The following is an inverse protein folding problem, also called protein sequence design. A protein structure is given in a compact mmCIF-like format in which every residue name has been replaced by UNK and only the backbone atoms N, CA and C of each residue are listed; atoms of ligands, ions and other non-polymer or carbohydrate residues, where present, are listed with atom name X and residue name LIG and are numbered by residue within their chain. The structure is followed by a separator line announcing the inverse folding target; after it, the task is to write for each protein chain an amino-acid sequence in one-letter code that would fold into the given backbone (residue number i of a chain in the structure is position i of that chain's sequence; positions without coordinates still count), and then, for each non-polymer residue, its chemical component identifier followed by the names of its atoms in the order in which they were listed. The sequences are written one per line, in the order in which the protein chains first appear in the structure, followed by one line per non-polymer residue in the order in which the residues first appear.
data_IF_158624358591
#
_entry.id   IF_158624358591
#
_cell.length_a   1.000
_cell.length_b   1.000
_cell.length_c   1.000
_cell.angle_alpha   90.00
_cell.angle_beta   90.00
_cell.angle_gamma   90.00
#
_symmetry.space_group_name_H-M   'P 1'
#
loop_
_entity.id
_entity.type
_entity.pdbx_description
1 polymer ?
#
# COMPACT_ATOMS: atom_id res chain seq x y z
N UNK A 1 -12.69 -19.09 34.18
CA UNK A 1 -12.42 -17.80 33.65
C UNK A 1 -10.98 -18.04 32.93
N UNK A 2 -11.30 -17.91 31.79
CA UNK A 2 -10.02 -18.24 30.99
C UNK A 2 -9.91 -16.81 30.06
N UNK A 3 -8.76 -16.41 30.29
CA UNK A 3 -8.33 -14.96 29.45
C UNK A 3 -8.07 -15.63 28.00
N UNK A 4 -8.99 -15.04 27.03
CA UNK A 4 -8.79 -15.46 25.96
C UNK A 4 -7.49 -14.13 25.37
N UNK A 5 -6.61 -14.57 25.06
CA UNK A 5 -5.51 -13.39 24.64
C UNK A 5 -4.35 -14.77 23.81
N UNK A 6 -5.20 -15.12 22.40
CA UNK A 6 -4.18 -15.94 21.57
C UNK A 6 -3.10 -15.43 21.38
N UNK A 7 -1.60 -16.06 21.50
CA UNK A 7 -0.20 -15.67 21.48
C UNK A 7 -0.16 -16.29 20.14
N UNK A 8 0.04 -14.96 19.03
CA UNK A 8 0.73 -15.73 18.05
C UNK A 8 2.22 -15.21 18.06
N UNK A 9 2.81 -16.38 18.08
CA UNK A 9 4.44 -16.73 17.73
C UNK A 9 4.70 -17.22 16.23
N UNK A 10 5.06 -16.41 15.58
CA UNK A 10 5.70 -16.79 14.05
C UNK A 10 7.42 -16.45 14.19
N UNK A 11 7.91 -17.50 13.75
CA UNK A 11 9.31 -17.95 14.10
C UNK A 11 10.20 -17.22 14.82
N UNK A 12 9.55 -17.24 16.07
CA UNK A 12 10.55 -16.80 17.34
C UNK A 12 10.19 -15.40 17.49
N UNK A 13 9.53 -14.96 16.59
CA UNK A 13 9.24 -13.33 16.49
C UNK A 13 8.16 -12.89 17.30
N UNK A 14 8.01 -12.19 18.32
CA UNK A 14 7.17 -12.10 19.47
C UNK A 14 6.60 -10.38 18.60
N UNK A 15 5.30 -11.36 17.62
CA UNK A 15 4.71 -9.93 16.85
C UNK A 15 3.68 -8.75 18.10
N UNK A 16 3.42 -9.33 18.73
CA UNK A 16 3.55 -8.25 20.36
C UNK A 16 4.68 -7.15 20.66
N UNK A 17 5.53 -7.44 20.23
CA UNK A 17 6.70 -6.94 21.28
C UNK A 17 7.26 -5.80 20.18
N UNK A 18 6.54 -5.91 18.88
CA UNK A 18 6.65 -4.69 17.79
C UNK A 18 5.67 -3.74 18.12
N UNK A 19 6.29 -2.60 19.11
CA UNK A 19 6.00 -1.55 19.22
C UNK A 19 5.70 -0.78 18.13
N UNK A 20 4.53 -0.21 18.03
CA UNK A 20 3.68 0.62 16.61
C UNK A 20 4.54 2.27 17.23
N UNK A 21 5.08 2.74 16.10
CA UNK A 21 6.09 3.76 17.25
C UNK A 21 5.12 5.35 17.44
N UNK A 22 5.19 5.64 18.69
CA UNK A 22 4.08 6.35 19.19
C UNK A 22 3.57 7.61 18.28
N UNK A 23 2.31 7.50 18.19
CA UNK A 23 2.03 8.85 17.25
C UNK A 23 1.93 8.67 15.71
N UNK A 24 2.32 7.37 15.11
CA UNK A 24 2.30 6.89 13.85
C UNK A 24 0.97 7.27 13.25
N UNK A 25 0.66 8.30 12.46
CA UNK A 25 -0.84 8.69 11.61
C UNK A 25 -1.30 7.11 10.89
N UNK A 26 -2.97 6.60 11.71
CA UNK A 26 -3.22 5.67 10.63
C UNK A 26 -4.39 6.29 9.87
N UNK A 27 -4.71 5.46 8.68
CA UNK A 27 -5.40 6.51 7.56
C UNK A 27 -6.20 4.88 7.37
N UNK A 28 -7.36 6.06 7.62
CA UNK A 28 -8.72 5.21 7.30
C UNK A 28 -9.02 3.59 6.69
N UNK A 29 -9.13 2.59 6.69
CA UNK A 29 -9.12 2.03 5.75
C UNK A 29 -9.91 1.75 4.53
N UNK A 30 -11.26 2.47 4.70
CA UNK A 30 -11.72 3.34 3.07
C UNK A 30 -10.97 4.11 2.85
N UNK A 31 -10.19 5.12 3.19
CA UNK A 31 -9.39 5.69 2.20
C UNK A 31 -8.04 5.13 1.57
N UNK A 32 -7.38 4.09 2.40
CA UNK A 32 -6.50 3.47 2.38
C UNK A 32 -6.88 2.51 0.91
N UNK A 33 -8.08 1.89 0.89
CA UNK A 33 -8.80 0.84 0.06
C UNK A 33 -9.22 2.04 -1.46
N UNK A 34 -9.53 3.12 -1.44
CA UNK A 34 -9.97 3.93 -2.61
C UNK A 34 -8.33 4.15 -3.35
N UNK A 35 -7.56 4.89 -2.55
CA UNK A 35 -6.17 4.99 -2.61
C UNK A 35 -5.74 3.90 -3.50
N UNK A 36 -5.45 2.87 -2.69
CA UNK A 36 -4.95 1.62 -3.45
C UNK A 36 -5.91 1.35 -4.99
N UNK A 37 -7.36 1.15 -5.00
CA UNK A 37 -8.08 0.91 -6.19
C UNK A 37 -7.88 1.89 -6.93
N UNK A 38 -7.23 3.38 -6.82
CA UNK A 38 -7.04 4.13 -7.72
C UNK A 38 -5.75 4.32 -8.47
N UNK A 39 -5.03 2.86 -7.83
CA UNK A 39 -3.56 3.10 -8.00
C UNK A 39 -3.55 1.34 -8.78
N UNK A 40 -4.11 0.65 -9.07
CA UNK A 40 -4.25 -0.78 -9.59
C UNK A 40 -3.90 -0.44 -11.02
N UNK A 41 -4.31 0.69 -11.98
CA UNK A 41 -3.82 0.52 -13.58
C UNK A 41 -2.44 0.60 -13.39
N UNK A 42 -1.53 0.84 -12.73
CA UNK A 42 -0.29 0.84 -12.34
C UNK A 42 0.12 0.15 -12.61
N UNK A 43 -0.63 -1.22 -11.82
CA UNK A 43 0.14 -3.22 -11.62
C UNK A 43 0.66 -3.35 -12.89
N UNK A 44 -0.47 -3.04 -13.95
CA UNK A 44 -0.54 -3.58 -15.03
C UNK A 44 0.76 -2.93 -16.11
N UNK A 45 1.05 -1.59 -16.04
CA UNK A 45 1.79 -0.80 -16.69
C UNK A 45 2.91 -1.74 -16.07
N UNK A 46 3.21 -1.77 -15.25
CA UNK A 46 5.06 -2.39 -14.14
C UNK A 46 5.23 -3.74 -14.96
N UNK A 47 4.00 -4.91 -15.06
CA UNK A 47 4.06 -5.90 -15.12
C UNK A 47 4.26 -6.41 -16.69
N UNK A 48 3.72 -5.04 -17.53
CA UNK A 48 4.12 -4.91 -18.90
C UNK A 48 5.52 -4.74 -19.22
N UNK A 49 5.70 -3.74 -18.26
CA UNK A 49 7.49 -3.28 -18.41
C UNK A 49 8.15 -4.28 -18.29
N UNK A 50 8.30 -4.81 -16.69
CA UNK A 50 9.07 -6.26 -16.51
C UNK A 50 9.36 -7.08 -17.59
N UNK A 51 8.04 -7.48 -18.39
CA UNK A 51 8.50 -8.05 -19.45
C UNK A 51 9.30 -7.91 -20.66
N UNK A 52 8.46 -6.23 -20.72
CA UNK A 52 9.22 -6.13 -22.09
C UNK A 52 10.94 -5.63 -21.63
N UNK A 53 11.49 -5.48 -20.63
CA UNK A 53 12.43 -5.46 -20.30
C UNK A 53 13.45 -6.90 -20.14
N UNK A 54 12.79 -7.37 -19.75
CA UNK A 54 13.43 -9.21 -19.41
C UNK A 54 13.40 -9.45 -20.73
N UNK A 55 12.84 -9.42 -21.84
CA UNK A 55 12.27 -10.04 -23.17
C UNK A 55 13.24 -9.63 -24.03
N UNK A 56 14.03 -7.88 -24.04
CA UNK A 56 14.67 -7.06 -24.73
C UNK A 56 15.96 -7.39 -24.17
N UNK A 57 16.28 -7.67 -22.77
CA UNK A 57 17.62 -8.10 -22.19
C UNK A 57 17.99 -6.92 -21.54
N UNK A 58 17.53 -5.74 -21.65
CA UNK A 58 17.74 -4.03 -21.63
C UNK A 58 17.02 -3.54 -20.85
N UNK A 59 17.05 -2.69 -19.52
CA UNK A 59 16.33 -1.75 -19.09
C UNK A 59 16.03 -0.53 -20.27
N UNK A 60 14.67 -0.56 -20.48
CA UNK A 60 14.14 0.58 -20.91
C UNK A 60 13.54 1.66 -20.43
N UNK A 61 13.61 2.89 -21.49
CA UNK A 61 13.03 3.89 -21.12
C UNK A 61 11.37 3.96 -20.62
N UNK A 62 11.11 4.44 -19.30
CA UNK A 62 9.59 4.73 -19.46
C UNK A 62 9.37 6.16 -18.84
N UNK A 63 8.33 6.85 -18.77
CA UNK A 63 8.13 7.84 -18.68
C UNK A 63 7.23 7.56 -16.98
N UNK A 64 7.80 8.31 -16.18
CA UNK A 64 7.56 8.08 -15.00
C UNK A 64 7.13 9.14 -14.32
N UNK A 65 6.73 10.39 -15.16
CA UNK A 65 6.22 11.46 -14.46
C UNK A 65 4.69 11.13 -13.92
N UNK A 66 3.39 10.20 -15.02
CA UNK A 66 2.49 9.84 -13.42
C UNK A 66 2.68 8.84 -12.84
N UNK A 67 3.61 8.50 -12.48
CA UNK A 67 3.79 7.60 -11.50
C UNK A 67 4.20 8.27 -9.95
N UNK A 68 4.48 9.23 -9.58
CA UNK A 68 4.65 9.76 -8.92
C UNK A 68 3.55 10.31 -8.06
N UNK A 69 2.43 10.66 -8.51
CA UNK A 69 0.85 10.48 -8.26
C UNK A 69 0.63 9.38 -7.41
N UNK A 70 0.24 8.19 -8.27
CA UNK A 70 -0.02 6.68 -7.58
C UNK A 70 1.61 6.47 -6.60
N UNK A 71 2.55 7.08 -7.03
CA UNK A 71 3.54 6.28 -5.46
C UNK A 71 2.99 7.23 -4.52
N UNK A 72 2.62 8.42 -4.47
CA UNK A 72 2.09 9.43 -3.15
C UNK A 72 0.93 8.44 -2.08
N UNK A 73 -0.05 8.26 -3.19
CA UNK A 73 -0.69 7.66 -2.87
C UNK A 73 -0.99 6.18 -2.05
N UNK A 74 0.03 5.59 -2.83
CA UNK A 74 0.22 4.28 -1.90
C UNK A 74 1.20 4.40 -1.24
N UNK A 75 2.09 5.63 -0.59
CA UNK A 75 2.61 5.33 0.39
C UNK A 75 1.30 5.77 1.51
N UNK A 76 0.59 6.69 1.18
CA UNK A 76 -0.42 7.00 2.48
C UNK A 76 -1.45 5.47 2.47
N UNK A 77 -1.83 4.80 1.37
CA UNK A 77 -2.44 3.91 1.58
C UNK A 77 -2.09 2.48 2.65
N UNK A 78 -0.04 2.49 2.36
CA UNK A 78 0.26 1.98 3.06
C UNK A 78 0.27 2.09 4.99
N UNK A 79 -0.36 3.01 5.40
CA UNK A 79 -0.37 3.37 6.23
C UNK A 79 -2.36 2.86 7.02
N UNK A 80 -2.42 2.43 6.47
CA UNK A 80 -4.04 1.81 6.86
C UNK A 80 -4.20 1.24 8.02
N UNK A 81 -5.18 1.31 8.88
CA UNK A 81 -5.22 1.15 10.26
C UNK A 81 -5.94 -0.07 10.12
N UNK A 82 -4.89 -1.26 10.84
CA UNK A 82 -5.16 -2.66 11.25
C UNK A 82 -5.96 -3.44 9.74
N UNK A 83 -5.26 -3.01 9.06
CA UNK A 83 -5.48 -3.68 7.22
C UNK A 83 -4.23 -4.17 7.30
N UNK A 84 -3.66 -5.00 7.43
CA UNK A 84 -2.33 -5.66 6.92
C UNK A 84 -2.34 -6.13 5.72
N UNK A 85 -3.38 -6.81 5.15
CA UNK A 85 -3.27 -7.11 3.90
C UNK A 85 -3.26 -5.66 2.71
N UNK A 86 -3.80 -5.01 3.46
CA UNK A 86 -4.14 -3.55 2.41
C UNK A 86 -2.69 -3.45 2.19
N UNK A 87 -2.01 -2.76 3.56
CA UNK A 87 -1.14 -2.21 3.81
C UNK A 87 0.38 -2.93 2.82
N UNK A 88 0.46 -4.38 3.20
CA UNK A 88 1.11 -4.86 2.25
C UNK A 88 1.18 -5.07 1.21
N UNK A 89 0.10 -4.77 0.42
CA UNK A 89 0.03 -4.61 -0.98
C UNK A 89 0.07 -3.34 -1.46
N UNK A 90 -0.72 -2.42 -0.44
CA UNK A 90 -0.26 -0.69 -1.25
C UNK A 90 1.81 -0.87 -0.96
N UNK A 91 2.04 -0.85 0.10
CA UNK A 91 3.48 -1.17 -0.02
C UNK A 91 4.07 -1.82 -0.95
N UNK A 92 3.65 -2.86 -1.09
CA UNK A 92 4.49 -4.25 -2.36
C UNK A 92 4.49 -3.03 -3.61
N UNK A 93 3.45 -2.35 -3.96
CA UNK A 93 3.17 -1.52 -5.29
C UNK A 93 4.01 -0.28 -5.19
N UNK A 94 3.94 0.54 -4.15
CA UNK A 94 4.52 1.82 -4.10
C UNK A 94 6.20 1.03 -4.25
N UNK A 95 6.61 -0.13 -3.77
CA UNK A 95 8.27 -0.34 -3.91
C UNK A 95 8.17 -0.49 -5.20
N UNK A 96 7.40 -0.88 -6.42
CA UNK A 96 7.69 -1.58 -7.68
C UNK A 96 7.97 -0.49 -8.30
N UNK A 97 6.68 0.98 -8.29
CA UNK A 97 6.94 2.19 -8.39
C UNK A 97 8.69 2.45 -7.96
N UNK A 98 8.95 2.84 -6.99
CA UNK A 98 10.34 3.46 -6.53
C UNK A 98 11.28 2.69 -6.89
N UNK A 99 11.00 1.37 -7.40
CA UNK A 99 12.20 0.41 -8.31
C UNK A 99 12.12 0.94 -9.46
N UNK A 100 11.14 1.12 -10.12
CA UNK A 100 11.21 1.45 -12.00
C UNK A 100 12.08 2.65 -11.47
N UNK A 101 11.79 3.83 -10.91
CA UNK A 101 12.14 4.82 -10.61
C UNK A 101 14.07 4.91 -10.32
N UNK A 102 14.18 3.87 -9.93
CA UNK A 102 15.85 4.15 -9.69
C UNK A 102 16.10 3.03 -11.12
N UNK A 103 15.22 2.52 -11.94
CA UNK A 103 15.75 1.87 -12.83
C UNK A 103 17.66 1.84 -13.50
N UNK A 104 17.84 2.98 -13.50
CA UNK A 104 19.45 3.05 -14.08
C UNK A 104 20.06 2.34 -13.13
N UNK A 105 19.84 2.30 -11.93
CA UNK A 105 20.88 1.42 -10.61
C UNK A 105 20.55 -0.10 -10.50
N UNK A 106 19.80 -1.07 -11.72
CA UNK A 106 19.80 -1.98 -11.88
C UNK A 106 20.47 -2.94 -13.44
N UNK A 107 20.41 -3.80 -13.70
CA UNK A 107 20.36 -4.14 -14.70
C UNK A 107 19.01 -5.19 -14.68
N UNK A 108 18.95 -5.45 -16.30
CA UNK A 108 17.64 -5.79 -17.07
C UNK A 108 16.60 -7.03 -15.80
N UNK A 109 17.80 -8.17 -15.68
CA UNK A 109 17.13 -9.12 -15.42
C UNK A 109 17.00 -9.20 -13.53
N UNK A 110 17.92 -8.26 -12.77
CA UNK A 110 17.38 -7.67 -11.87
C UNK A 110 16.08 -6.84 -11.55
N UNK A 111 15.80 -5.86 -12.66
CA UNK A 111 15.31 -4.91 -12.42
C UNK A 111 13.43 -5.86 -12.58
N UNK A 112 13.46 -6.81 -13.70
CA UNK A 112 12.36 -7.95 -14.47
C UNK A 112 11.75 -8.78 -13.06
N UNK A 113 12.53 -9.38 -12.19
CA UNK A 113 12.85 -10.17 -11.52
C UNK A 113 12.25 -9.33 -10.22
N UNK A 114 12.39 -8.66 -9.81
CA UNK A 114 12.21 -7.85 -8.44
C UNK A 114 11.08 -6.97 -8.71
N UNK A 115 10.99 -6.40 -10.22
CA UNK A 115 9.14 -5.90 -10.15
C UNK A 115 8.47 -7.20 -10.31
N UNK A 116 8.75 -8.27 -10.38
CA UNK A 116 7.69 -9.68 -10.58
C UNK A 116 7.35 -10.39 -9.28
N UNK A 117 8.52 -10.00 -8.12
CA UNK A 117 8.33 -10.15 -6.75
C UNK A 117 7.42 -9.27 -6.20
N UNK A 118 7.88 -7.88 -6.53
CA UNK A 118 6.46 -6.75 -5.43
C UNK A 118 5.25 -6.83 -6.44
N UNK A 119 5.16 -7.38 -7.81
CA UNK A 119 3.74 -7.47 -8.21
C UNK A 119 2.94 -8.25 -7.69
N UNK A 120 4.16 -9.46 -7.29
CA UNK A 120 2.99 -11.10 -6.52
C UNK A 120 2.46 -9.97 -5.47
N UNK A 121 3.74 -9.91 -4.50
CA UNK A 121 2.92 -9.48 -3.35
C UNK A 121 1.92 -8.60 -3.30
N UNK A 122 1.36 -7.46 -4.05
CA UNK A 122 0.27 -6.97 -4.56
C UNK A 122 -0.38 -7.46 -5.17
N UNK A 123 -1.02 -9.12 -5.03
CA UNK A 123 -1.87 -9.88 -5.48
C UNK A 123 -2.98 -10.40 -4.46
N UNK A 124 -2.61 -9.76 -3.44
CA UNK A 124 -3.85 -9.81 -1.94
C UNK A 124 -5.00 -9.39 -2.57
N UNK A 125 -5.82 -9.88 -3.08
CA UNK A 125 -7.35 -9.35 -3.14
C UNK A 125 -7.62 -8.89 -1.51
N UNK A 126 -7.58 -7.92 -1.32
CA UNK A 126 -8.41 -7.95 0.18
C UNK A 126 -10.13 -7.49 -0.91
N UNK A 127 -10.85 -8.50 -0.62
CA UNK A 127 -11.73 -7.95 -1.14
C UNK A 127 -12.23 -6.96 0.58
N UNK A 128 -13.58 -5.69 -0.15
CA UNK A 128 -14.07 -5.34 0.94
C UNK A 128 -14.18 -5.85 1.86
N UNK A 129 -14.90 -6.92 2.13
CA UNK A 129 -14.96 -7.64 3.46
C UNK A 129 -13.86 -8.14 4.07
N UNK A 130 -12.19 -8.92 4.02
CA UNK A 130 -11.66 -8.36 3.89
C UNK A 130 -10.52 -7.19 4.67
N UNK A 131 -10.88 -6.29 3.93
CA UNK A 131 -10.27 -5.13 4.87
C UNK A 131 -10.96 -4.95 5.86
N UNK A 132 -12.29 -4.63 6.46
CA UNK A 132 -13.51 -4.56 7.01
C UNK A 132 -13.05 -5.43 8.19
N UNK A 133 -12.26 -6.80 7.88
CA UNK A 133 -12.69 -7.80 8.92
C UNK A 133 -13.03 -8.12 10.04
N UNK A 134 -11.82 -7.46 11.05
CA UNK A 134 -11.45 -7.48 12.43
C UNK A 134 -12.16 -6.07 12.86
N UNK A 135 -13.69 -5.77 12.06
CA UNK A 135 -14.37 -4.60 13.33
C UNK A 135 -15.96 -5.32 13.69
N UNK A 136 -16.52 -4.65 14.76
CA UNK A 136 -17.54 -5.05 14.91
C UNK A 136 -18.55 -4.91 13.73
N UNK A 137 -19.76 -5.43 13.46
CA UNK A 137 -20.64 -5.21 12.15
C UNK A 137 -21.15 -3.42 12.18
N UNK A 138 -20.86 -2.47 13.39
CA UNK A 138 -21.46 -1.38 13.59
C UNK A 138 -20.15 -0.79 12.76
N UNK A 139 -18.67 -0.45 13.35
CA UNK A 139 -17.56 -0.59 12.71
C UNK A 139 -17.25 -0.60 10.87
N UNK A 140 -17.64 -1.91 10.65
CA UNK A 140 -17.98 -2.36 9.03
C UNK A 140 -18.70 -1.48 8.38
N UNK A 141 -20.18 -1.42 8.95
CA UNK A 141 -20.98 -0.52 8.46
C UNK A 141 -20.68 1.29 8.02
N UNK A 142 -19.90 1.57 9.03
CA UNK A 142 -19.44 3.07 9.29
C UNK A 142 -18.09 3.00 8.07
N UNK A 143 -17.27 2.29 8.25
CA UNK A 143 -16.04 2.01 6.71
C UNK A 143 -16.69 2.01 5.53
N UNK A 144 -17.65 1.02 5.38
CA UNK A 144 -18.52 0.82 3.82
C UNK A 144 -19.07 1.99 3.69
N UNK A 145 -19.52 2.52 4.75
CA UNK A 145 -20.57 4.16 4.55
C UNK A 145 -19.18 5.01 4.10
N UNK A 146 -18.33 5.61 4.55
CA UNK A 146 -16.97 6.23 4.51
C UNK A 146 -16.77 5.78 3.06
N UNK A 147 -16.20 4.68 2.82
CA UNK A 147 -15.74 4.26 1.47
C UNK A 147 -16.34 4.42 0.36
N UNK A 148 -17.98 4.32 0.80
CA UNK A 148 -18.92 4.78 -0.77
C UNK A 148 -19.09 5.77 -0.73
N UNK A 149 -19.17 7.01 0.15
CA UNK A 149 -19.27 8.07 0.38
C UNK A 149 -17.94 9.09 -0.67
N UNK A 150 -16.55 8.50 0.04
CA UNK A 150 -14.94 8.74 -0.66
C UNK A 150 -15.11 8.47 -2.38
N UNK A 151 -15.34 7.07 -2.30
CA UNK A 151 -15.91 6.74 -3.85
C UNK A 151 -15.98 7.42 -5.09
N UNK A 152 -17.73 8.29 -4.45
CA UNK A 152 -18.34 9.20 -5.10
C UNK A 152 -18.07 10.64 -5.03
N UNK A 153 -16.90 11.10 -4.23
CA UNK A 153 -16.66 12.00 -3.54
C UNK A 153 -14.94 12.62 -3.67
N UNK A 154 -14.72 12.27 -5.15
CA UNK A 154 -13.32 13.27 -5.56
C UNK A 154 -12.57 13.71 -4.67
N UNK A 155 -13.46 14.91 -4.58
CA UNK A 155 -12.73 16.05 -3.74
C UNK A 155 -12.32 15.95 -2.13
N UNK A 156 -13.62 15.25 -1.31
CA UNK A 156 -12.85 14.80 -0.43
C UNK A 156 -11.84 13.69 -0.27
N UNK A 157 -12.18 12.85 -1.31
CA UNK A 157 -10.68 11.72 -1.46
C UNK A 157 -9.51 12.51 -1.52
N UNK A 158 -9.55 13.95 -2.69
CA UNK A 158 -8.39 14.08 -2.49
C UNK A 158 -7.65 15.57 -1.41
N UNK A 159 -9.24 15.69 -0.98
CA UNK A 159 -8.45 16.35 0.49
C UNK A 159 -7.65 15.89 1.62
N UNK A 160 -8.72 14.72 2.46
CA UNK A 160 -8.22 13.62 2.79
C UNK A 160 -6.45 13.08 2.34
N UNK A 161 -6.47 12.62 1.23
CA UNK A 161 -5.11 12.18 0.72
C UNK A 161 -4.41 12.71 1.08
N UNK A 162 -4.18 13.97 0.43
CA UNK A 162 -3.47 15.21 1.28
C UNK A 162 -3.06 15.78 2.38
N UNK A 163 -4.42 15.43 3.32
CA UNK A 163 -4.18 15.75 4.97
C UNK A 163 -3.23 14.71 5.63
N UNK A 164 -3.46 13.70 5.14
CA UNK A 164 -3.16 12.23 5.76
C UNK A 164 -1.41 12.18 5.01
N UNK A 165 -0.90 12.95 3.66
CA UNK A 165 0.46 12.54 3.65
C UNK A 165 0.83 13.63 4.53
N UNK A 166 0.38 15.08 5.01
CA UNK A 166 1.14 15.84 5.29
C UNK A 166 1.28 15.27 6.70
N UNK A 167 0.72 14.82 7.54
CA UNK A 167 1.04 14.01 8.74
C UNK A 167 1.79 12.96 8.81
N UNK A 168 1.99 12.17 7.77
CA UNK A 168 2.49 11.07 7.63
C UNK A 168 4.41 11.60 7.15
N UNK A 169 4.95 12.69 6.72
CA UNK A 169 5.88 13.71 6.22
C UNK A 169 6.09 14.24 7.49
N UNK A 170 5.56 14.32 8.36
CA UNK A 170 5.41 15.47 9.80
C UNK A 170 6.15 14.75 11.04
N UNK A 171 5.49 13.32 10.78
CA UNK A 171 5.71 11.85 11.47
C UNK A 171 7.15 11.57 11.20
N UNK A 172 7.30 11.22 9.90
CA UNK A 172 8.66 10.26 8.98
C UNK A 172 9.85 11.46 9.82
N UNK A 173 9.53 13.29 9.43
CA UNK A 173 10.52 13.82 9.82
C UNK A 173 11.01 14.00 11.76
N UNK A 174 9.92 13.93 12.52
CA UNK A 174 10.23 13.41 13.55
C UNK A 174 10.87 12.03 14.43
N UNK A 175 11.11 11.48 13.40
CA UNK A 175 11.52 9.96 13.58
C UNK A 175 13.22 10.26 12.90
N UNK A 176 13.67 11.22 12.17
CA UNK A 176 14.77 11.76 11.89
C UNK A 176 15.79 12.42 12.61
#
# INVERSE_FOLDING_TARGET
MLSDKGFMIVDGIDLNAIEIPEGKPQVPNALAAILYEQALPVKAILAKYAKLTFDAGQVLDIDNSKLTDYKTMLKVASYADNATLLELSAFALHEAIQTVRNRAEYDASFLSRRLYEWLSMAENHACLTDIFYDGTPEERAEQLALYEQLKSDAELTAKLSQQYKGELEEWETKLR
#
